data_IF_103313038537
#
_entry.id   IF_103313038537
#
_cell.length_a   1.000
_cell.length_b   1.000
_cell.length_c   1.000
_cell.angle_alpha   90.00
_cell.angle_beta   90.00
_cell.angle_gamma   90.00
#
_symmetry.space_group_name_H-M   'P 1'
#
loop_
_entity.id
_entity.type
_entity.pdbx_description
1 polymer ?
#
# COMPACT_ATOMS: atom_id res chain seq x y z
N UNK A 1 -12.87 -35.62 41.47
CA UNK A 1 -11.82 -35.13 41.20
C UNK A 1 -10.70 -35.57 39.92
N UNK A 2 -11.51 -36.09 38.68
CA UNK A 2 -11.46 -36.11 37.57
C UNK A 2 -11.39 -35.90 36.36
N UNK A 3 -12.45 -34.93 36.54
CA UNK A 3 -12.92 -33.65 35.27
C UNK A 3 -12.00 -32.30 34.74
N UNK A 4 -11.01 -31.61 35.56
CA UNK A 4 -10.62 -30.43 35.49
C UNK A 4 -9.04 -30.82 34.86
N UNK A 5 -8.75 -32.12 34.78
CA UNK A 5 -7.53 -32.38 34.85
C UNK A 5 -7.65 -32.45 32.85
N UNK A 6 -8.62 -32.68 32.44
CA UNK A 6 -9.14 -32.57 31.25
C UNK A 6 -9.11 -31.36 30.12
N UNK A 7 -9.72 -30.36 30.98
CA UNK A 7 -9.99 -28.61 30.68
C UNK A 7 -8.40 -27.97 30.09
N UNK A 8 -7.25 -28.18 31.26
CA UNK A 8 -6.29 -27.91 30.77
C UNK A 8 -5.74 -28.14 29.48
N UNK A 9 -5.89 -29.50 29.26
CA UNK A 9 -5.01 -30.18 27.91
C UNK A 9 -5.97 -29.59 26.55
N UNK A 10 -6.91 -28.96 26.51
CA UNK A 10 -7.34 -28.71 25.35
C UNK A 10 -6.77 -26.88 25.16
N UNK A 11 -6.54 -26.24 26.25
CA UNK A 11 -5.85 -24.87 25.68
C UNK A 11 -4.70 -25.06 25.47
N UNK A 12 -3.95 -25.78 25.40
CA UNK A 12 -2.59 -25.98 25.31
C UNK A 12 -2.27 -26.05 23.43
N UNK A 13 -3.67 -25.97 22.64
CA UNK A 13 -3.48 -26.57 21.18
C UNK A 13 -3.95 -25.23 20.67
N UNK A 14 -4.06 -23.87 21.30
CA UNK A 14 -4.63 -23.12 20.44
C UNK A 14 -3.32 -21.74 20.66
N UNK A 15 -2.30 -21.93 20.74
CA UNK A 15 -1.31 -21.24 20.20
C UNK A 15 -1.08 -20.95 18.72
N UNK A 16 -1.32 -19.60 18.83
CA UNK A 16 -1.40 -19.14 17.39
C UNK A 16 0.44 -18.86 17.27
N UNK A 17 0.78 -20.55 16.37
CA UNK A 17 2.26 -20.08 15.74
C UNK A 17 2.56 -19.31 14.69
N UNK A 18 2.98 -17.98 15.07
CA UNK A 18 3.24 -16.85 14.12
C UNK A 18 4.16 -17.33 13.19
N UNK A 19 3.97 -17.63 12.21
CA UNK A 19 5.57 -18.27 10.76
C UNK A 19 5.71 -17.31 10.54
N UNK A 20 6.72 -16.21 10.98
CA UNK A 20 7.37 -15.07 10.26
C UNK A 20 8.40 -15.68 8.70
N UNK A 21 7.96 -15.70 7.61
CA UNK A 21 8.67 -16.11 6.66
C UNK A 21 9.03 -15.26 6.29
N UNK A 22 10.32 -15.48 5.80
CA UNK A 22 11.47 -14.46 5.35
C UNK A 22 10.92 -13.22 4.64
N UNK A 23 11.00 -11.96 4.25
CA UNK A 23 10.58 -11.09 2.88
C UNK A 23 11.27 -12.11 2.13
N UNK A 24 10.16 -12.31 1.03
CA UNK A 24 10.57 -12.23 -0.72
C UNK A 24 10.86 -11.15 -1.01
N UNK A 25 12.12 -10.94 -1.51
CA UNK A 25 12.39 -10.07 -2.59
C UNK A 25 11.95 -10.47 -4.06
N UNK A 26 11.31 -9.35 -4.79
CA UNK A 26 10.63 -9.52 -6.15
C UNK A 26 10.87 -8.55 -6.84
N UNK A 27 12.12 -8.85 -7.96
CA UNK A 27 12.28 -7.55 -9.03
C UNK A 27 11.37 -7.68 -10.23
N UNK A 28 11.41 -6.85 -10.99
CA UNK A 28 10.61 -6.87 -12.47
C UNK A 28 11.16 -5.42 -13.77
N UNK A 29 11.19 -5.89 -14.62
CA UNK A 29 11.46 -4.40 -15.32
C UNK A 29 10.59 -4.09 -16.35
N UNK A 30 11.03 -2.99 -16.95
CA UNK A 30 9.93 -2.47 -18.00
C UNK A 30 10.99 -1.86 -19.23
N UNK A 31 10.68 -1.35 -20.31
CA UNK A 31 9.66 -2.76 -21.03
C UNK A 31 10.36 -3.94 -20.85
N UNK A 32 9.40 -5.20 -20.60
CA UNK A 32 9.23 -6.64 -20.51
C UNK A 32 8.09 -7.32 -21.15
N UNK A 33 9.25 -8.53 -21.74
CA UNK A 33 8.72 -9.60 -22.78
C UNK A 33 7.78 -10.71 -21.63
N UNK A 34 8.33 -10.68 -20.30
CA UNK A 34 7.15 -11.47 -19.51
C UNK A 34 6.35 -10.55 -18.53
N UNK A 35 6.21 -11.00 -16.69
CA UNK A 35 6.11 -9.84 -16.11
C UNK A 35 6.49 -8.46 -15.73
N UNK A 36 5.78 -7.38 -16.25
CA UNK A 36 6.43 -6.19 -16.26
C UNK A 36 6.18 -5.55 -14.40
N UNK A 37 7.48 -5.06 -14.88
CA UNK A 37 7.54 -4.24 -13.01
C UNK A 37 5.71 -3.28 -12.59
N UNK A 38 5.46 -3.07 -13.73
CA UNK A 38 3.93 -2.70 -12.83
C UNK A 38 2.73 -3.46 -12.41
N UNK A 39 3.03 -4.29 -12.99
CA UNK A 39 2.22 -6.10 -12.04
C UNK A 39 2.38 -5.93 -10.84
N UNK A 40 4.04 -6.28 -10.57
CA UNK A 40 4.60 -6.39 -9.12
C UNK A 40 3.71 -5.11 -8.40
N UNK A 41 4.31 -3.83 -8.55
CA UNK A 41 3.78 -2.85 -7.70
C UNK A 41 2.19 -2.78 -7.86
N UNK A 42 1.28 -3.19 -8.90
CA UNK A 42 -0.03 -3.77 -8.71
C UNK A 42 -0.48 -4.62 -7.34
N UNK A 43 0.41 -5.67 -7.50
CA UNK A 43 0.30 -6.75 -6.69
C UNK A 43 0.37 -6.45 -4.93
N UNK A 44 1.52 -5.42 -5.16
CA UNK A 44 1.91 -4.77 -3.57
C UNK A 44 0.80 -4.04 -3.16
N UNK A 45 0.20 -3.21 -3.57
CA UNK A 45 -0.66 -2.48 -3.31
C UNK A 45 -1.86 -3.58 -3.45
N UNK A 46 -2.70 -4.19 -3.68
CA UNK A 46 -3.79 -5.08 -3.64
C UNK A 46 -3.73 -6.05 -2.61
N UNK A 47 -2.42 -6.30 -2.24
CA UNK A 47 -1.89 -7.49 -1.09
C UNK A 47 -2.00 -6.53 0.14
N UNK A 48 -1.53 -5.20 0.12
CA UNK A 48 -1.49 -4.37 1.18
C UNK A 48 -2.84 -4.54 2.05
N UNK A 49 -2.54 -4.79 3.52
CA UNK A 49 -3.49 -4.68 4.49
C UNK A 49 -3.50 -3.50 5.23
N UNK A 50 -2.54 -2.75 5.45
CA UNK A 50 -2.46 -2.20 6.88
C UNK A 50 -2.53 -0.59 6.16
N UNK A 51 -0.69 -0.41 5.89
CA UNK A 51 -0.79 1.06 4.91
C UNK A 51 -0.39 0.71 3.84
N UNK A 52 -0.23 2.01 2.52
CA UNK A 52 0.91 2.27 2.13
C UNK A 52 0.85 3.81 2.07
N UNK A 53 1.95 3.81 1.94
CA UNK A 53 3.07 5.27 2.06
C UNK A 53 3.68 5.51 0.38
N UNK A 54 3.27 6.53 -0.19
CA UNK A 54 3.81 6.76 -1.23
C UNK A 54 5.00 7.63 -1.83
N UNK A 55 6.10 8.04 -2.06
CA UNK A 55 6.61 8.86 -2.03
C UNK A 55 6.83 8.86 -4.30
N UNK A 56 6.06 9.94 -4.71
CA UNK A 56 6.44 10.25 -6.26
C UNK A 56 6.72 11.34 -6.42
N UNK A 57 7.39 11.00 -8.12
CA UNK A 57 8.08 12.45 -8.43
C UNK A 57 6.78 12.51 -9.49
N UNK A 58 7.18 12.20 -11.28
CA UNK A 58 6.00 12.09 -11.73
C UNK A 58 4.92 10.66 -11.54
N UNK A 59 3.93 11.60 -11.31
CA UNK A 59 2.93 10.94 -10.90
C UNK A 59 1.70 10.45 -12.10
N UNK A 60 1.32 9.69 -13.05
CA UNK A 60 0.78 10.14 -14.47
C UNK A 60 0.13 8.41 -14.67
N UNK A 61 0.38 6.91 -13.79
CA UNK A 61 -0.31 6.07 -14.01
C UNK A 61 -1.29 6.02 -13.52
N UNK A 62 -2.44 5.92 -14.46
CA UNK A 62 -3.94 5.43 -14.03
C UNK A 62 -3.86 4.07 -13.47
N UNK A 63 -3.77 3.02 -13.65
CA UNK A 63 -3.51 1.94 -13.18
C UNK A 63 -3.00 2.04 -11.68
N UNK A 64 -2.02 2.72 -10.98
CA UNK A 64 -1.44 2.69 -10.19
C UNK A 64 -2.28 3.69 -9.01
N UNK A 65 -2.75 4.82 -9.85
CA UNK A 65 -3.65 5.80 -9.00
C UNK A 65 -5.21 4.62 -8.62
N UNK A 66 -5.85 4.29 -9.56
CA UNK A 66 -6.90 3.32 -9.44
C UNK A 66 -6.75 2.55 -8.12
N UNK A 67 -5.83 1.35 -8.33
CA UNK A 67 -5.64 0.56 -7.13
C UNK A 67 -5.35 1.32 -5.82
N UNK A 68 -4.46 2.63 -5.89
CA UNK A 68 -4.42 3.21 -4.47
C UNK A 68 -5.83 3.56 -3.65
N UNK A 69 -6.59 3.93 -4.61
CA UNK A 69 -7.87 4.53 -4.13
C UNK A 69 -9.14 3.44 -3.51
N UNK A 70 -8.57 1.88 -4.65
CA UNK A 70 -9.16 0.96 -4.28
C UNK A 70 -8.83 0.47 -2.99
N UNK A 71 -7.55 0.43 -3.00
CA UNK A 71 -6.63 0.52 -1.39
C UNK A 71 -7.55 1.21 0.12
N UNK A 72 -7.25 2.29 -0.76
CA UNK A 72 -8.00 3.08 0.65
C UNK A 72 -9.36 2.96 0.83
N UNK A 73 -9.69 2.63 0.27
CA UNK A 73 -11.91 2.59 -0.11
C UNK A 73 -11.83 0.85 0.51
N UNK A 74 -11.12 -0.12 1.05
CA UNK A 74 -10.86 -1.29 1.78
C UNK A 74 -10.63 -1.00 3.12
N UNK A 75 -9.81 0.19 3.42
CA UNK A 75 -9.77 0.88 4.79
C UNK A 75 -7.82 1.28 5.08
N UNK A 76 -7.20 0.72 4.13
CA UNK A 76 -5.59 1.16 4.06
C UNK A 76 -5.87 1.97 4.14
N UNK A 77 -4.52 2.31 5.14
CA UNK A 77 -4.24 3.82 4.79
C UNK A 77 -3.21 3.83 4.53
N UNK A 78 -3.95 4.53 3.13
CA UNK A 78 -3.19 5.30 1.91
C UNK A 78 -2.47 6.78 2.14
N UNK A 79 -1.13 7.17 2.22
CA UNK A 79 -0.75 8.47 2.26
C UNK A 79 0.19 8.58 0.91
N UNK A 80 0.15 9.91 0.70
CA UNK A 80 0.78 10.04 -0.70
C UNK A 80 1.46 11.38 -0.89
N UNK A 81 2.89 11.23 -0.76
CA UNK A 81 3.72 12.50 -1.10
C UNK A 81 4.26 12.88 -2.49
N UNK A 82 4.04 13.86 -3.23
CA UNK A 82 4.46 13.97 -4.83
C UNK A 82 4.98 15.52 -4.75
N UNK A 83 5.93 15.57 -6.25
CA UNK A 83 6.56 16.47 -6.43
C UNK A 83 5.36 17.28 -6.93
N UNK A 84 5.60 19.18 -6.24
CA UNK A 84 4.91 19.98 -7.05
C UNK A 84 4.82 20.36 -8.74
N UNK A 85 6.21 20.44 -8.90
CA UNK A 85 6.34 20.92 -10.63
C UNK A 85 6.12 20.08 -11.43
N UNK A 86 6.02 18.74 -10.78
CA UNK A 86 5.84 17.45 -11.93
C UNK A 86 4.45 17.09 -11.61
N UNK A 87 3.74 17.22 -11.08
CA UNK A 87 2.17 17.01 -10.77
C UNK A 87 1.38 18.72 -10.43
N UNK A 88 1.73 20.11 -11.48
CA UNK A 88 0.94 20.70 -11.15
C UNK A 88 0.12 20.85 -13.03
N UNK A 89 0.14 20.36 -13.69
CA UNK A 89 -1.10 20.26 -14.36
C UNK A 89 -2.34 19.91 -13.99
N UNK A 90 -3.09 20.22 -15.08
CA UNK A 90 -4.86 20.16 -14.90
C UNK A 90 -4.83 18.57 -14.38
N UNK A 91 -5.69 17.95 -13.70
CA UNK A 91 -5.84 16.58 -14.03
C UNK A 91 -4.78 15.54 -14.56
N UNK A 92 -3.70 15.54 -13.78
CA UNK A 92 -3.19 14.64 -12.69
C UNK A 92 -3.39 13.26 -12.01
N UNK A 93 -2.74 12.29 -11.53
CA UNK A 93 -3.11 11.36 -11.38
C UNK A 93 -3.42 11.25 -9.79
N UNK A 94 -2.72 12.86 -9.40
CA UNK A 94 -2.51 13.23 -7.54
C UNK A 94 -3.96 14.20 -7.81
N UNK A 95 -4.47 14.66 -8.52
CA UNK A 95 -5.66 15.03 -8.59
C UNK A 95 -6.87 14.33 -8.50
N UNK A 96 -6.63 13.13 -8.90
CA UNK A 96 -7.97 11.88 -8.83
C UNK A 96 -7.73 11.34 -7.16
N UNK A 97 -6.45 11.33 -6.63
CA UNK A 97 -6.31 10.48 -5.53
C UNK A 97 -7.19 11.34 -4.23
N UNK A 98 -7.00 12.53 -4.50
CA UNK A 98 -7.15 13.97 -3.46
C UNK A 98 -8.76 13.34 -3.89
N UNK A 99 -9.40 13.62 -5.08
CA UNK A 99 -11.08 13.27 -5.07
C UNK A 99 -11.59 12.02 -5.21
N UNK A 100 -10.96 10.84 -4.72
CA UNK A 100 -11.24 9.77 -3.65
C UNK A 100 -10.57 9.75 -2.74
N UNK A 101 -10.48 10.79 -2.02
CA UNK A 101 -10.38 11.10 -0.42
C UNK A 101 -8.95 10.25 0.29
N UNK A 102 -8.13 10.17 -0.81
CA UNK A 102 -6.53 9.48 -0.40
C UNK A 102 -5.82 10.99 -0.02
N UNK A 103 -5.36 11.17 1.00
CA UNK A 103 -3.96 11.94 1.75
C UNK A 103 -2.73 12.40 0.53
N UNK A 104 -3.23 13.27 -0.28
CA UNK A 104 -1.83 14.22 -1.04
C UNK A 104 -1.57 15.13 -0.46
N UNK A 105 -0.04 14.98 -0.43
CA UNK A 105 1.16 16.71 -0.07
C UNK A 105 1.69 16.50 -1.12
N UNK A 106 2.09 18.43 -1.77
CA UNK A 106 3.00 17.93 -2.73
C UNK A 106 4.18 18.89 -1.90
N UNK A 107 5.20 18.60 -1.90
CA UNK A 107 6.39 18.78 -1.52
C UNK A 107 6.49 20.35 -1.50
N UNK A 108 6.45 21.12 -2.63
CA UNK A 108 6.38 22.57 -2.52
C UNK A 108 5.54 23.67 -1.96
N UNK A 109 4.48 22.47 -1.72
CA UNK A 109 3.63 23.01 -0.51
C UNK A 109 3.85 22.78 0.97
N UNK A 110 5.23 23.54 1.52
CA UNK A 110 5.53 23.04 2.79
C UNK A 110 5.14 23.82 4.02
N UNK A 111 4.06 24.36 4.94
CA UNK A 111 3.92 25.29 5.54
C UNK A 111 4.64 25.64 6.20
N UNK A 112 5.90 24.95 6.85
CA UNK A 112 6.42 25.17 7.46
C UNK A 112 7.89 25.46 7.09
N UNK A 113 8.22 25.22 5.97
CA UNK A 113 9.38 25.42 5.40
C UNK A 113 9.59 26.98 4.62
N UNK A 114 9.05 27.73 5.62
CA UNK A 114 8.97 29.74 5.25
C UNK A 114 9.29 30.57 6.56
#
# INVERSE_FOLDING_TARGET
>A
MRKTTLLVLAAALCVPVFATAAPVLTAGFSPSDGRPALEIVLGAINNARQSIDVAAYSFTSKPVATALAGANRRGVAVRVVADEKANSDRYTAVTYLINQGVPVHLNGRCPRCR
#
